data_IF_434922106544
#
_entry.id   IF_434922106544
#
_cell.length_a   1.000
_cell.length_b   1.000
_cell.length_c   1.000
_cell.angle_alpha   90.00
_cell.angle_beta   90.00
_cell.angle_gamma   90.00
#
_symmetry.space_group_name_H-M   'P 1'
#
loop_
_entity.id
_entity.type
_entity.pdbx_description
1 polymer ?
#
# COMPACT_ATOMS: atom_id res chain seq x y z
N UNK A 1 -12.07 -21.88 11.07
CA UNK A 1 -12.84 -20.64 9.90
C UNK A 1 -14.29 -20.70 9.63
N UNK A 2 -14.87 -20.68 10.63
CA UNK A 2 -16.60 -20.33 10.54
C UNK A 2 -16.40 -18.76 10.43
N UNK A 3 -17.43 -18.04 9.08
CA UNK A 3 -17.76 -17.05 8.94
C UNK A 3 -17.62 -16.55 7.70
N UNK A 4 -17.04 -17.42 6.64
CA UNK A 4 -16.55 -16.31 5.28
C UNK A 4 -17.91 -16.83 4.48
N UNK A 5 -18.68 -17.46 4.90
CA UNK A 5 -20.34 -17.92 3.80
C UNK A 5 -21.29 -17.24 4.14
N UNK A 6 -20.90 -15.82 4.03
CA UNK A 6 -21.89 -14.55 3.75
C UNK A 6 -22.92 -14.84 2.41
N UNK A 7 -24.43 -14.82 2.33
CA UNK A 7 -25.24 -14.87 0.96
C UNK A 7 -25.18 -13.51 0.58
N UNK A 8 -24.85 -12.96 -0.35
CA UNK A 8 -24.50 -11.53 -1.17
C UNK A 8 -25.85 -11.02 -0.69
N UNK A 9 -25.90 -10.21 -0.14
CA UNK A 9 -27.37 -8.76 -0.32
C UNK A 9 -27.74 -7.78 -1.31
N UNK A 10 -26.79 -7.93 -2.25
CA UNK A 10 -27.13 -7.33 -3.56
C UNK A 10 -26.53 -5.92 -3.81
N UNK A 11 -26.19 -5.33 -1.93
CA UNK A 11 -25.09 -4.09 -1.74
C UNK A 11 -23.84 -4.46 -1.66
N UNK A 12 -23.28 -4.10 -2.68
CA UNK A 12 -21.27 -4.75 -2.32
C UNK A 12 -20.79 -4.27 -1.49
N UNK A 13 -20.68 -2.90 -1.09
CA UNK A 13 -20.62 -2.04 0.02
C UNK A 13 -20.99 -3.02 0.95
N UNK A 14 -21.99 -3.34 1.41
CA UNK A 14 -22.66 -4.34 2.82
C UNK A 14 -21.40 -5.80 2.65
N UNK A 15 -22.32 -6.56 1.88
CA UNK A 15 -21.26 -7.57 1.38
C UNK A 15 -19.43 -7.59 0.95
N UNK A 16 -18.73 -6.34 1.13
CA UNK A 16 -17.80 -6.49 1.38
C UNK A 16 -17.06 -6.29 2.53
N UNK A 17 -17.68 -5.48 3.22
CA UNK A 17 -16.70 -5.21 5.07
C UNK A 17 -17.89 -6.33 5.92
N UNK A 18 -19.12 -7.10 5.55
CA UNK A 18 -19.45 -8.22 5.90
C UNK A 18 -18.04 -9.16 5.86
N UNK A 19 -17.44 -9.55 4.70
CA UNK A 19 -16.77 -10.30 4.96
C UNK A 19 -15.06 -10.26 5.34
N UNK A 20 -14.73 -8.80 4.88
CA UNK A 20 -13.22 -8.07 5.50
C UNK A 20 -13.30 -8.08 6.77
N UNK A 21 -14.00 -7.66 7.35
CA UNK A 21 -14.08 -7.25 9.20
C UNK A 21 -13.67 -8.87 10.06
N UNK A 22 -14.58 -9.70 9.36
CA UNK A 22 -13.57 -10.90 10.11
C UNK A 22 -12.63 -11.68 9.38
N UNK A 23 -12.21 -11.49 8.37
CA UNK A 23 -10.79 -11.73 7.89
C UNK A 23 -9.92 -10.94 8.72
N UNK A 24 -10.05 -9.52 8.66
CA UNK A 24 -8.85 -8.81 9.50
C UNK A 24 -8.56 -9.47 10.68
N UNK A 25 -9.87 -9.46 11.15
CA UNK A 25 -10.29 -10.16 13.27
C UNK A 25 -9.01 -11.32 12.97
N UNK A 26 -9.34 -12.17 11.92
CA UNK A 26 -8.59 -13.70 12.01
C UNK A 26 -7.05 -13.17 11.77
N UNK A 27 -6.79 -12.38 10.58
CA UNK A 27 -5.41 -11.50 10.90
C UNK A 27 -4.59 -11.15 12.10
N UNK A 28 -5.38 -10.07 12.80
CA UNK A 28 -5.09 -9.92 13.77
C UNK A 28 -4.90 -11.10 15.35
N UNK A 29 -5.59 -12.03 15.23
CA UNK A 29 -5.66 -12.75 16.33
C UNK A 29 -4.48 -13.56 15.94
N UNK A 30 -4.24 -14.06 14.87
CA UNK A 30 -3.02 -14.57 14.40
C UNK A 30 -1.95 -14.39 14.55
N UNK A 31 -1.60 -12.86 14.73
CA UNK A 31 -0.43 -12.10 14.46
C UNK A 31 -0.10 -11.94 16.31
N UNK A 32 -1.60 -11.38 16.78
CA UNK A 32 -1.34 -11.66 18.61
C UNK A 32 -0.98 -13.21 19.28
N UNK A 33 -1.40 -14.15 18.22
CA UNK A 33 -0.49 -15.60 18.43
C UNK A 33 0.87 -15.83 18.44
N UNK A 34 1.41 -15.29 17.09
CA UNK A 34 2.50 -15.48 16.98
C UNK A 34 3.36 -13.95 17.59
N UNK A 35 3.30 -12.81 18.19
CA UNK A 35 3.80 -12.05 19.32
C UNK A 35 3.94 -12.60 20.12
N UNK A 36 3.23 -13.35 20.74
CA UNK A 36 3.07 -14.50 22.20
C UNK A 36 4.28 -15.50 22.13
N UNK A 37 4.26 -16.50 21.15
CA UNK A 37 5.00 -17.68 21.24
C UNK A 37 5.97 -17.52 19.96
N UNK A 38 5.55 -17.08 19.16
CA UNK A 38 6.90 -16.67 17.50
C UNK A 38 8.05 -15.93 18.24
N UNK A 39 9.19 -16.41 17.51
CA UNK A 39 10.88 -15.88 18.19
C UNK A 39 11.83 -14.86 16.83
N UNK A 40 11.01 -15.33 15.72
CA UNK A 40 11.80 -14.52 14.28
C UNK A 40 11.57 -13.26 14.35
N UNK A 41 12.87 -12.54 14.74
CA UNK A 41 12.31 -10.99 14.70
C UNK A 41 11.71 -10.59 13.14
N UNK A 42 12.11 -10.73 11.94
CA UNK A 42 11.26 -10.05 10.75
C UNK A 42 9.92 -10.39 10.84
N UNK A 43 9.59 -11.58 11.28
CA UNK A 43 8.20 -12.19 11.68
C UNK A 43 7.51 -11.27 12.79
N UNK A 44 8.22 -11.06 13.43
CA UNK A 44 7.42 -10.21 15.02
C UNK A 44 7.00 -8.50 14.29
N UNK A 45 8.09 -8.31 13.76
CA UNK A 45 7.90 -7.11 12.98
C UNK A 45 6.32 -6.93 12.09
N UNK A 46 6.29 -7.99 11.29
CA UNK A 46 5.04 -8.23 10.45
C UNK A 46 3.90 -7.94 10.97
N UNK A 47 4.00 -9.20 12.09
CA UNK A 47 2.63 -9.45 13.01
C UNK A 47 2.34 -8.37 13.59
N UNK A 48 3.17 -7.08 14.06
CA UNK A 48 2.92 -5.93 14.62
C UNK A 48 2.64 -4.76 13.64
N UNK A 49 3.27 -4.91 12.47
CA UNK A 49 2.53 -4.31 11.65
C UNK A 49 0.97 -4.64 10.60
N UNK A 50 0.53 -5.92 10.96
CA UNK A 50 -0.55 -6.29 10.87
C UNK A 50 -1.64 -5.95 11.78
N UNK A 51 -1.11 -5.55 13.24
CA UNK A 51 -2.07 -5.54 14.36
C UNK A 51 -2.32 -4.07 13.74
N UNK A 52 -1.37 -3.36 13.72
CA UNK A 52 -2.17 -1.85 13.81
C UNK A 52 -2.72 -1.47 12.54
N UNK A 53 -2.51 -2.02 11.32
CA UNK A 53 -2.98 -1.93 10.52
C UNK A 53 -4.66 -2.49 10.39
N UNK A 54 -4.68 -3.32 10.23
CA UNK A 54 -5.83 -3.99 10.16
C UNK A 54 -6.74 -3.45 10.90
N UNK A 55 -6.24 -2.90 12.32
CA UNK A 55 -7.24 -2.54 13.38
C UNK A 55 -7.47 -1.23 12.74
N UNK A 56 -6.83 -0.36 12.35
CA UNK A 56 -7.19 0.81 11.23
C UNK A 56 -8.24 0.81 10.28
N UNK A 57 -7.54 -0.17 9.45
CA UNK A 57 -9.27 -0.78 8.37
C UNK A 57 -10.13 -1.12 9.05
N UNK A 58 -10.55 -1.64 9.84
CA UNK A 58 -11.59 -2.58 10.74
C UNK A 58 -12.41 -1.27 10.61
N UNK A 59 -11.59 -0.21 11.71
CA UNK A 59 -12.47 1.07 11.84
C UNK A 59 -13.11 2.03 11.26
N UNK A 60 -11.91 1.65 10.07
CA UNK A 60 -12.82 2.68 8.47
C UNK A 60 -13.62 1.76 7.92
N UNK A 61 -13.71 -0.05 7.50
CA UNK A 61 -14.95 -0.27 7.33
C UNK A 61 -16.41 -0.32 8.39
N UNK A 62 -16.17 -0.11 9.46
CA UNK A 62 -17.38 0.73 10.14
C UNK A 62 -17.64 1.38 10.16
N UNK A 63 -16.83 2.70 9.72
CA UNK A 63 -17.28 3.89 9.60
C UNK A 63 -18.11 4.43 8.15
N UNK A 64 -17.48 3.64 7.53
CA UNK A 64 -18.39 3.35 5.70
C UNK A 64 -19.71 3.32 5.63
N UNK A 65 -20.54 4.56 5.63
CA UNK A 65 -21.94 4.31 5.54
C UNK A 65 -22.18 3.67 3.93
N UNK A 66 -22.89 2.35 3.74
CA UNK A 66 -23.26 1.64 2.58
C UNK A 66 -24.16 2.55 1.70
N UNK A 67 -23.37 3.86 1.42
CA UNK A 67 -23.38 4.66 0.59
C UNK A 67 -23.40 3.57 -1.21
N UNK A 68 -24.69 3.15 -2.22
CA UNK A 68 -23.99 3.05 -3.41
C UNK A 68 -22.65 3.45 -4.03
N UNK A 69 -22.01 2.57 -4.56
CA UNK A 69 -21.20 3.27 -5.49
C UNK A 69 -22.25 3.70 -7.22
N UNK A 70 -20.95 5.09 -7.44
CA UNK A 70 -21.24 5.26 -8.27
C UNK A 70 -21.22 3.91 -9.32
N UNK A 71 -21.67 3.91 -10.60
CA UNK A 71 -21.27 2.63 -11.39
C UNK A 71 -19.68 2.58 -11.76
N UNK A 72 -19.44 0.86 -11.81
CA UNK A 72 -18.09 0.63 -11.95
C UNK A 72 -17.72 1.28 -12.88
N UNK A 73 -17.01 2.63 -12.95
CA UNK A 73 -16.02 3.03 -13.82
C UNK A 73 -14.95 2.25 -13.99
N UNK A 74 -14.21 1.76 -15.40
CA UNK A 74 -13.36 0.91 -15.28
C UNK A 74 -12.46 2.16 -14.16
N UNK A 75 -11.42 1.49 -13.19
CA UNK A 75 -10.57 1.76 -12.34
C UNK A 75 -9.28 2.34 -13.13
N UNK A 76 -9.78 3.89 -13.18
CA UNK A 76 -8.57 4.91 -13.74
C UNK A 76 -7.63 4.33 -14.04
N UNK A 77 -7.27 3.59 -15.35
CA UNK A 77 -5.96 3.03 -16.23
C UNK A 77 -5.40 4.24 -16.34
N UNK A 78 -4.00 4.20 -15.13
CA UNK A 78 -2.97 5.34 -15.03
C UNK A 78 -2.61 5.54 -16.85
N UNK A 79 -3.01 6.94 -17.14
CA UNK A 79 -2.78 7.20 -18.84
C UNK A 79 -1.04 6.74 -18.45
N UNK A 80 -0.67 5.82 -19.18
CA UNK A 80 0.60 5.85 -19.58
C UNK A 80 1.73 7.08 -20.01
N UNK A 81 2.44 7.24 -19.37
CA UNK A 81 3.42 8.48 -19.65
C UNK A 81 3.85 8.75 -20.91
N UNK A 82 3.15 9.45 -21.62
CA UNK A 82 3.58 9.63 -22.84
C UNK A 82 2.54 11.05 -23.27
N UNK A 83 3.45 12.43 -23.43
CA UNK A 83 3.45 13.74 -24.31
C UNK A 83 2.35 14.57 -23.68
N UNK A 84 3.52 15.31 -23.33
CA UNK A 84 2.40 17.10 -22.87
C UNK A 84 3.73 18.04 -21.91
N UNK A 85 4.57 18.46 -22.62
CA UNK A 85 5.59 19.11 -21.85
C UNK A 85 4.92 20.95 -21.77
N UNK A 86 4.99 21.04 -20.52
CA UNK A 86 4.84 22.95 -20.33
C UNK A 86 6.55 23.08 -20.42
N UNK A 87 6.56 24.12 -21.41
CA UNK A 87 7.88 24.92 -21.47
C UNK A 87 7.98 25.65 -20.51
N UNK A 88 9.40 25.00 -18.82
CA UNK A 88 9.96 25.94 -18.44
C UNK A 88 11.51 27.02 -18.90
N UNK A 89 10.96 27.83 -19.33
CA UNK A 89 12.21 28.91 -19.84
C UNK A 89 12.99 28.98 -18.93
N UNK A 90 14.42 28.07 -19.14
CA UNK A 90 15.86 27.98 -18.46
C UNK A 90 16.44 28.17 -19.32
N UNK A 91 17.80 28.89 -19.47
CA UNK A 91 18.79 29.66 -20.86
C UNK A 91 19.49 28.51 -21.01
N UNK A 92 21.02 28.87 -22.01
CA UNK A 92 21.43 27.78 -22.62
C UNK A 92 23.16 27.70 -21.67
N UNK A 93 22.64 26.57 -20.89
CA UNK A 93 23.82 26.28 -20.48
C UNK A 93 24.47 25.06 -21.16
N UNK A 94 25.33 25.02 -22.10
CA UNK A 94 25.97 23.71 -22.60
C UNK A 94 27.43 23.21 -21.61
N UNK A 95 27.72 22.27 -21.10
CA UNK A 95 28.61 21.78 -21.02
C UNK A 95 28.32 20.01 -21.30
N UNK A 96 29.17 19.45 -22.11
CA UNK A 96 29.36 18.22 -22.88
C UNK A 96 29.67 16.88 -21.77
N UNK A 97 28.73 15.65 -21.96
CA UNK A 97 29.64 14.47 -21.17
C UNK A 97 30.87 14.12 -22.40
N UNK A 98 31.99 14.29 -22.00
CA UNK A 98 32.88 13.37 -22.09
C UNK A 98 33.88 13.26 -20.91
N UNK A 99 34.44 12.27 -20.55
CA UNK A 99 35.60 11.86 -20.08
C UNK A 99 35.42 10.89 -18.61
N UNK A 100 35.87 9.44 -19.03
CA UNK A 100 36.03 8.60 -17.65
C UNK A 100 37.46 9.11 -17.54
N UNK A 101 37.87 8.14 -15.88
CA UNK A 101 38.26 7.94 -15.45
C UNK A 101 39.11 8.34 -13.88
N UNK A 102 39.77 7.13 -13.45
CA UNK A 102 40.14 6.76 -11.96
C UNK A 102 40.73 7.67 -11.10
N UNK A 103 40.47 7.48 -10.12
CA UNK A 103 41.21 8.20 -8.59
C UNK A 103 42.29 7.57 -8.75
N UNK A 104 43.81 7.89 -7.93
CA UNK A 104 43.62 8.45 -6.72
C UNK A 104 44.71 9.73 -6.14
N UNK A 105 44.78 10.13 -4.89
CA UNK A 105 45.92 10.11 -3.77
C UNK A 105 47.26 11.68 -4.56
N UNK A 106 46.62 12.86 -3.58
CA UNK A 106 47.39 13.06 -1.96
C UNK A 106 48.72 13.35 -2.17
N UNK A 107 48.53 14.64 -1.30
CA UNK A 107 50.13 15.29 -0.86
C UNK A 107 50.76 16.53 -1.56
N UNK A 108 50.91 17.09 -0.75
CA UNK A 108 52.16 18.27 -0.11
C UNK A 108 52.50 19.22 -1.09
N UNK A 109 53.06 20.20 -1.33
CA UNK A 109 53.42 21.38 -0.21
C UNK A 109 52.53 22.57 -0.48
#
# INVERSE_FOLDING_TARGET
MAGMDVKPTGNIDADFTAMMIPHHQGAIDMAVAYLRYGTDPQLRRIAQEIVVEQQQQIATMRLAPGQPLPPSAPAFTQPEARMGIPAAAQGPSTVSHDAMAASPAMQMK
#
